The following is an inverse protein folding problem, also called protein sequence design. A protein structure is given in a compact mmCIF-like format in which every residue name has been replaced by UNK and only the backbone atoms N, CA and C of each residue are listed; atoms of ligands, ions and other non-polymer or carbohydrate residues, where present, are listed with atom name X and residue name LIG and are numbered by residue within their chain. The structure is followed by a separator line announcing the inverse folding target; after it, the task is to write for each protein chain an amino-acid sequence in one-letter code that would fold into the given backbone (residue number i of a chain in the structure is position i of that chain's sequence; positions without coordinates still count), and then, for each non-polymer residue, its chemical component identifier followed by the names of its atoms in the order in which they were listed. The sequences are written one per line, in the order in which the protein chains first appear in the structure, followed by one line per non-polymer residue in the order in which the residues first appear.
data_IF_471710002623
#
_entry.id   IF_471710002623
#
_cell.length_a   1.000
_cell.length_b   1.000
_cell.length_c   1.000
_cell.angle_alpha   90.00
_cell.angle_beta   90.00
_cell.angle_gamma   90.00
#
_symmetry.space_group_name_H-M   'P 1'
#
loop_
_entity.id
_entity.type
_entity.pdbx_description
1 polymer ?
#
# COMPACT_ATOMS: atom_id res chain seq x y z
N UNK A 1 -43.08 8.08 -54.63
CA UNK A 1 -41.85 8.71 -53.35
C UNK A 1 -42.65 7.64 -52.84
N UNK A 2 -42.32 6.79 -52.03
CA UNK A 2 -42.83 6.01 -50.33
C UNK A 2 -42.47 6.40 -49.46
N UNK A 3 -42.97 7.08 -48.93
CA UNK A 3 -42.74 8.18 -47.34
C UNK A 3 -42.08 6.76 -46.18
N UNK A 4 -41.06 5.70 -46.31
CA UNK A 4 -41.02 5.08 -44.64
C UNK A 4 -41.11 5.58 -43.76
N UNK A 5 -43.03 5.31 -43.28
CA UNK A 5 -42.61 5.59 -41.72
C UNK A 5 -42.08 5.36 -40.61
N UNK A 6 -40.66 5.88 -40.05
CA UNK A 6 -40.17 5.03 -38.91
C UNK A 6 -40.72 4.42 -37.98
N UNK A 7 -40.65 3.06 -37.58
CA UNK A 7 -41.49 2.87 -36.32
C UNK A 7 -40.56 3.23 -35.04
N UNK A 8 -41.25 4.19 -34.40
CA UNK A 8 -40.13 4.68 -33.14
C UNK A 8 -40.60 3.49 -31.92
N UNK A 9 -40.53 2.31 -31.94
CA UNK A 9 -41.23 1.30 -30.78
C UNK A 9 -40.20 1.31 -29.60
N UNK A 10 -41.08 2.33 -28.42
CA UNK A 10 -40.65 2.99 -27.52
C UNK A 10 -39.93 1.72 -26.59
N UNK A 11 -39.02 1.87 -25.44
CA UNK A 11 -38.31 1.39 -24.74
C UNK A 11 -39.96 1.23 -23.66
N UNK A 12 -40.26 0.17 -23.02
CA UNK A 12 -41.47 0.20 -22.21
C UNK A 12 -40.33 0.32 -20.57
N UNK A 13 -41.02 0.66 -19.68
CA UNK A 13 -40.82 0.79 -18.28
C UNK A 13 -40.32 -0.69 -17.64
N UNK A 14 -41.39 -1.32 -17.98
CA UNK A 14 -40.78 -2.68 -17.13
C UNK A 14 -39.71 -3.56 -17.78
N UNK A 15 -39.13 -3.22 -18.92
CA UNK A 15 -37.74 -3.96 -19.70
C UNK A 15 -36.87 -2.92 -19.04
N UNK A 16 -36.91 -1.55 -18.93
CA UNK A 16 -35.94 -0.53 -17.77
C UNK A 16 -35.82 -1.19 -16.18
N UNK A 17 -37.00 -1.37 -15.63
CA UNK A 17 -37.09 -1.85 -14.28
C UNK A 17 -36.19 -3.21 -14.07
N UNK A 18 -36.73 -4.62 -15.26
CA UNK A 18 -35.94 -5.50 -14.97
C UNK A 18 -33.95 -5.74 -15.29
N UNK A 19 -33.60 -4.42 -15.83
CA UNK A 19 -32.63 -4.21 -16.05
C UNK A 19 -31.87 -3.87 -14.74
N UNK A 20 -32.72 -2.19 -13.93
CA UNK A 20 -32.02 -2.07 -12.69
C UNK A 20 -31.86 -2.73 -11.56
N UNK A 21 -33.25 -3.55 -11.67
CA UNK A 21 -33.05 -4.51 -10.48
C UNK A 21 -31.73 -5.64 -10.73
N UNK A 22 -31.89 -6.20 -11.69
CA UNK A 22 -30.17 -7.19 -12.02
C UNK A 22 -29.31 -6.86 -11.81
N UNK A 23 -28.80 -5.31 -12.09
CA UNK A 23 -27.45 -4.37 -11.51
C UNK A 23 -27.81 -4.12 -10.38
N UNK A 24 -28.83 -4.00 -9.67
CA UNK A 24 -28.60 -3.89 -8.25
C UNK A 24 -28.12 -5.11 -7.27
N UNK A 25 -28.51 -6.35 -7.93
CA UNK A 25 -28.49 -7.36 -7.22
C UNK A 25 -26.76 -7.59 -7.39
N UNK A 26 -26.08 -7.43 -8.50
CA UNK A 26 -25.33 -7.40 -9.12
C UNK A 26 -24.04 -6.44 -8.53
N UNK A 27 -24.69 -5.08 -8.50
CA UNK A 27 -23.74 -4.11 -7.63
C UNK A 27 -23.68 -4.60 -6.24
N UNK A 28 -24.66 -4.63 -5.12
CA UNK A 28 -24.75 -5.82 -3.67
C UNK A 28 -23.72 -6.23 -3.21
N UNK A 29 -23.39 -7.23 -4.30
CA UNK A 29 -22.36 -8.50 -3.98
C UNK A 29 -20.98 -7.51 -4.62
N UNK A 30 -20.86 -7.00 -5.44
CA UNK A 30 -19.59 -6.87 -5.85
C UNK A 30 -18.94 -5.50 -5.31
N UNK A 31 -19.54 -4.07 -5.33
CA UNK A 31 -19.26 -3.33 -4.23
C UNK A 31 -18.17 -3.70 -2.89
N UNK A 32 -18.94 -4.38 -1.81
CA UNK A 32 -18.59 -4.88 -0.72
C UNK A 32 -17.11 -6.19 -1.06
N UNK A 33 -17.09 -6.77 -2.01
CA UNK A 33 -15.85 -7.13 -2.49
C UNK A 33 -14.68 -6.65 -3.05
N UNK A 34 -15.15 -5.65 -3.74
CA UNK A 34 -13.95 -4.71 -5.00
C UNK A 34 -12.87 -3.90 -3.21
N UNK A 35 -14.10 -3.61 -2.29
CA UNK A 35 -13.29 -2.42 -1.33
C UNK A 35 -12.16 -3.34 -0.46
N UNK A 36 -12.39 -5.01 -0.11
CA UNK A 36 -11.76 -5.75 0.82
C UNK A 36 -10.38 -5.85 -0.20
N UNK A 37 -10.93 -5.93 -1.35
CA UNK A 37 -9.68 -6.52 -1.99
C UNK A 37 -8.57 -5.31 -2.96
N UNK A 38 -9.26 -4.04 -2.51
CA UNK A 38 -8.22 -2.62 -2.78
C UNK A 38 -7.33 -2.97 -1.48
N UNK A 39 -8.00 -2.73 -0.36
CA UNK A 39 -7.98 -2.42 1.27
C UNK A 39 -6.25 -3.63 1.28
N UNK A 40 -6.75 -4.93 0.76
CA UNK A 40 -5.64 -6.18 0.66
C UNK A 40 -4.70 -5.19 -0.24
N UNK A 41 -4.93 -4.97 -1.07
CA UNK A 41 -3.72 -4.14 -1.86
C UNK A 41 -2.65 -3.48 -1.48
N UNK A 42 -3.55 -2.32 -0.72
CA UNK A 42 -2.77 -1.15 -0.15
C UNK A 42 -1.97 -1.63 0.93
N UNK A 43 -2.66 -2.59 1.60
CA UNK A 43 -1.92 -3.32 2.75
C UNK A 43 -0.40 -4.52 2.55
N UNK A 44 -0.78 -4.97 1.60
CA UNK A 44 0.15 -5.61 0.86
C UNK A 44 1.77 -4.86 -0.03
N UNK A 45 1.00 -3.54 -0.57
CA UNK A 45 2.23 -2.33 -1.03
C UNK A 45 2.91 -1.74 -0.24
N UNK A 46 2.36 -1.06 0.84
CA UNK A 46 2.64 -1.02 2.42
C UNK A 46 3.48 -1.82 3.21
N UNK A 47 2.98 -3.32 3.10
CA UNK A 47 4.09 -4.42 3.60
C UNK A 47 5.71 -4.62 2.63
N UNK A 48 5.24 -4.75 1.55
CA UNK A 48 6.13 -4.77 0.26
C UNK A 48 8.02 -3.34 0.99
N UNK A 49 7.23 -2.16 0.70
CA UNK A 49 7.36 -1.22 0.97
C UNK A 49 8.39 -1.10 2.38
N UNK A 50 7.50 -1.18 3.45
CA UNK A 50 8.52 -2.15 4.81
C UNK A 50 9.55 -2.59 4.55
N UNK A 51 9.33 -3.70 4.03
CA UNK A 51 10.40 -4.48 3.75
C UNK A 51 11.45 -4.27 2.85
N UNK A 52 11.74 -3.58 1.93
CA UNK A 52 12.26 -2.69 1.39
C UNK A 52 13.21 -1.29 2.25
N UNK A 53 12.50 -0.73 3.09
CA UNK A 53 12.85 0.39 3.73
C UNK A 53 13.93 -0.57 4.59
N UNK A 54 13.03 -1.57 5.87
CA UNK A 54 14.14 -2.38 6.87
C UNK A 54 15.28 -2.94 6.07
N UNK A 55 15.35 -3.49 5.19
CA UNK A 55 16.46 -3.83 4.57
C UNK A 55 17.62 -2.73 3.94
N UNK A 56 17.58 -1.48 3.76
CA UNK A 56 18.05 -0.95 3.38
C UNK A 56 18.73 -0.13 4.63
N UNK A 57 18.20 -0.10 5.79
CA UNK A 57 18.48 0.14 7.26
C UNK A 57 19.20 -0.64 7.58
N UNK A 58 19.22 -2.17 7.03
CA UNK A 58 20.39 -3.33 7.18
C UNK A 58 21.63 -2.83 6.46
N UNK A 59 21.44 -2.30 5.57
CA UNK A 59 22.70 -2.08 4.68
C UNK A 59 23.16 -0.93 4.90
N UNK A 60 22.60 0.04 5.70
CA UNK A 60 23.29 1.56 6.45
C UNK A 60 23.73 1.24 7.30
N UNK A 61 23.64 0.35 8.60
CA UNK A 61 24.20 -0.44 9.37
C UNK A 61 25.52 -0.86 8.86
N UNK A 62 25.54 -1.90 7.88
CA UNK A 62 26.66 -3.19 7.50
C UNK A 62 27.71 -2.39 6.68
N UNK A 63 26.96 -0.67 6.10
CA UNK A 63 28.32 -0.06 5.71
C UNK A 63 28.95 0.93 6.89
N UNK A 64 28.97 0.67 8.24
CA UNK A 64 29.11 1.10 9.61
C UNK A 64 28.83 2.57 9.71
N UNK A 65 27.71 2.97 8.93
CA UNK A 65 27.13 4.21 9.20
C UNK A 65 26.00 3.82 10.89
N UNK A 66 25.99 5.18 11.23
CA UNK A 66 25.17 5.53 12.78
C UNK A 66 26.13 4.60 13.81
N UNK A 67 24.79 4.89 15.04
CA UNK A 67 25.29 5.08 16.04
C UNK A 67 24.77 3.89 17.14
N UNK A 68 25.91 3.11 17.29
CA UNK A 68 25.08 1.75 17.86
C UNK A 68 25.02 2.20 19.73
N UNK A 69 23.70 2.36 20.00
CA UNK A 69 23.50 2.13 21.37
C UNK A 69 23.23 0.82 22.10
N UNK A 70 23.39 0.42 23.05
CA UNK A 70 23.12 -1.25 23.94
C UNK A 70 22.10 -1.89 22.46
N UNK A 71 23.18 -2.23 21.74
CA UNK A 71 23.21 -2.97 20.36
C UNK A 71 21.96 -2.09 19.38
N UNK A 72 21.82 -1.79 19.89
CA UNK A 72 20.50 -0.53 18.75
C UNK A 72 20.33 0.69 18.32
N UNK A 73 20.50 0.91 16.84
CA UNK A 73 20.62 2.06 15.85
C UNK A 73 18.87 2.58 15.12
N UNK A 74 19.18 4.06 15.69
CA UNK A 74 17.70 4.59 15.21
C UNK A 74 17.99 5.11 13.91
N UNK A 75 17.88 5.05 12.98
CA UNK A 75 17.77 5.92 11.83
C UNK A 75 16.72 6.39 11.35
N UNK A 76 16.31 7.21 10.10
CA UNK A 76 15.02 7.61 9.94
C UNK A 76 14.91 7.23 8.26
N UNK A 77 13.59 7.02 7.59
CA UNK A 77 13.60 6.59 6.38
C UNK A 77 14.17 8.21 5.06
N UNK A 78 14.13 9.39 5.82
CA UNK A 78 15.01 10.63 5.46
C UNK A 78 16.00 10.72 5.61
N UNK A 79 16.50 9.90 6.47
CA UNK A 79 18.16 9.69 6.29
C UNK A 79 18.75 9.10 5.42
N UNK A 80 17.92 7.82 5.08
CA UNK A 80 18.02 6.81 3.74
C UNK A 80 17.90 7.50 2.53
N UNK A 81 17.47 8.20 2.73
CA UNK A 81 17.07 8.76 1.01
C UNK A 81 18.06 9.79 0.84
N UNK A 82 18.82 10.64 2.17
CA UNK A 82 19.52 11.68 1.91
C UNK A 82 21.18 11.08 1.95
N UNK A 83 21.15 9.73 2.04
CA UNK A 83 22.42 8.94 1.66
C UNK A 83 22.65 8.11 1.20
N UNK A 84 21.40 8.22 -0.12
CA UNK A 84 21.34 7.38 -1.43
C UNK A 84 21.03 5.86 -1.30
N UNK A 85 20.68 5.40 0.62
CA UNK A 85 20.24 4.09 0.26
C UNK A 85 18.68 3.83 -0.15
N UNK A 86 18.35 4.91 -0.65
CA UNK A 86 16.59 5.20 -1.11
C UNK A 86 16.79 6.46 -1.99
N UNK A 87 16.28 5.56 -3.59
CA UNK A 87 15.56 6.68 -4.70
C UNK A 87 15.08 7.86 -3.81
N UNK A 88 13.90 7.58 -3.72
CA UNK A 88 13.13 8.33 -3.03
C UNK A 88 11.74 7.29 -1.54
N UNK A 89 11.48 8.24 -0.91
CA UNK A 89 10.75 7.81 0.18
C UNK A 89 9.23 7.29 -0.40
N UNK A 90 9.52 5.58 -0.27
CA UNK A 90 7.62 4.88 -0.26
C UNK A 90 6.90 5.66 -0.17
N UNK A 91 5.63 5.73 -0.53
CA UNK A 91 4.22 5.96 -0.10
C UNK A 91 3.88 4.96 0.93
N UNK A 92 3.55 5.27 1.98
CA UNK A 92 2.94 4.33 2.60
C UNK A 92 1.18 4.84 2.87
N UNK A 93 0.33 4.63 2.05
CA UNK A 93 -1.52 4.96 2.27
C UNK A 93 -1.59 4.19 3.38
N UNK A 94 -1.85 3.09 4.22
CA UNK A 94 -2.08 2.52 5.20
C UNK A 94 -1.39 2.36 6.78
N UNK A 95 -0.01 2.27 6.23
CA UNK A 95 0.95 1.91 7.58
C UNK A 95 1.34 3.65 8.23
N UNK A 96 1.04 4.48 7.15
CA UNK A 96 1.22 6.16 7.58
C UNK A 96 2.50 6.58 7.80
N UNK A 97 3.68 6.02 7.49
CA UNK A 97 5.08 6.00 7.97
C UNK A 97 5.62 7.51 6.72
N UNK A 98 6.61 8.60 7.55
CA UNK A 98 6.68 9.51 6.28
C UNK A 98 8.80 9.26 6.72
N UNK A 99 9.03 10.33 6.11
CA UNK A 99 10.59 10.46 5.71
C UNK A 99 10.99 10.65 7.69
N UNK A 100 10.44 11.20 8.63
CA UNK A 100 10.49 11.56 9.95
C UNK A 100 10.20 10.11 10.94
N UNK A 101 9.51 9.21 10.37
CA UNK A 101 9.75 7.53 10.70
C UNK A 101 10.66 6.85 11.30
N UNK A 102 11.51 7.18 12.40
CA UNK A 102 12.23 6.38 13.00
C UNK A 102 12.33 4.61 12.79
N UNK A 103 13.38 3.62 12.20
CA UNK A 103 13.84 2.38 12.23
C UNK A 103 14.63 1.84 13.33
N UNK A 104 14.02 1.04 13.97
CA UNK A 104 14.88 0.18 14.75
C UNK A 104 15.99 -0.49 14.49
N UNK A 105 17.61 -0.77 14.10
CA UNK A 105 18.43 -1.80 13.71
C UNK A 105 19.06 -2.05 14.78
N UNK A 106 18.40 -3.42 15.28
CA UNK A 106 19.34 -4.38 16.33
C UNK A 106 19.90 -5.55 16.01
N UNK A 107 21.39 -5.16 16.78
CA UNK A 107 22.27 -6.15 16.42
C UNK A 107 22.39 -7.52 17.06
N UNK A 108 22.19 -8.58 16.65
CA UNK A 108 22.11 -9.59 16.97
C UNK A 108 23.89 -10.42 17.44
N UNK A 109 23.31 -10.56 19.19
CA UNK A 109 24.71 -11.00 19.59
C UNK A 109 25.28 -11.95 19.60
N UNK A 110 24.90 -12.82 18.88
CA UNK A 110 25.52 -14.38 18.53
C UNK A 110 25.49 -14.76 17.16
N UNK A 111 25.12 -13.89 15.94
CA UNK A 111 25.40 -14.15 14.63
C UNK A 111 26.04 -12.84 13.83
N UNK A 112 26.21 -11.57 14.04
CA UNK A 112 27.07 -10.40 13.85
C UNK A 112 25.59 -10.20 12.42
N UNK A 113 24.45 -10.21 12.78
CA UNK A 113 23.29 -10.08 11.61
C UNK A 113 22.53 -9.17 12.49
N UNK A 114 22.53 -8.21 11.31
CA UNK A 114 21.17 -7.04 11.83
C UNK A 114 19.75 -6.99 11.46
N UNK A 115 18.98 -7.06 12.02
CA UNK A 115 17.44 -6.82 12.12
C UNK A 115 17.33 -5.36 12.01
N UNK A 116 16.46 -5.03 10.89
CA UNK A 116 15.47 -3.48 11.07
C UNK A 116 13.88 -3.66 11.48
N UNK A 117 13.30 -2.70 12.07
CA UNK A 117 12.27 -2.76 12.56
C UNK A 117 11.91 -1.70 12.40
N UNK A 118 10.75 -1.00 11.57
CA UNK A 118 9.98 -0.27 11.47
C UNK A 118 8.79 -0.34 12.24
N UNK A 119 8.45 0.88 13.18
CA UNK A 119 7.38 0.82 14.17
C UNK A 119 6.27 0.48 13.84
N UNK A 120 5.56 -0.45 15.18
CA UNK A 120 3.78 -1.04 14.68
C UNK A 120 2.81 0.11 13.62
N UNK A 121 2.19 -0.46 12.32
CA UNK A 121 1.73 0.71 12.00
C UNK A 121 0.05 1.44 13.37
N UNK A 122 0.12 2.64 13.26
CA UNK A 122 -1.03 3.12 14.29
C UNK A 122 -2.37 3.10 13.30
N UNK A 123 -2.73 1.99 14.23
CA UNK A 123 -4.33 1.72 13.61
C UNK A 123 -5.19 2.27 13.46
#
# INVERSE_FOLDING_TARGET
MVKTLRNQKGITLIELLAVIVIIGIVAAIAVPAIGKTIDNAQTKADQASKILVEETAVRYALDGNGTFTNEQMTVTIGTLVSQGYLNSSPSFEKFGYTDSTNITVTKEPNIGSFKAELPTPSS
#
